data_IF_821898418238
#
_entry.id   IF_821898418238
#
_cell.length_a   1.000
_cell.length_b   1.000
_cell.length_c   1.000
_cell.angle_alpha   90.00
_cell.angle_beta   90.00
_cell.angle_gamma   90.00
#
_symmetry.space_group_name_H-M   'P 1'
#
loop_
_entity.id
_entity.type
_entity.pdbx_description
1 polymer ?
#
# COMPACT_ATOMS: atom_id res chain seq x y z
N UNK A 1 52.11 -54.12 5.68
CA UNK A 1 51.85 -52.65 5.16
C UNK A 1 50.32 -52.66 4.89
N UNK A 2 49.77 -52.63 5.68
CA UNK A 2 48.01 -52.21 5.35
C UNK A 2 48.32 -51.18 6.43
N UNK A 3 47.87 -49.89 6.50
CA UNK A 3 47.79 -48.70 6.76
C UNK A 3 47.54 -47.54 6.31
N UNK A 4 47.70 -47.12 5.26
CA UNK A 4 47.90 -45.61 4.62
C UNK A 4 46.69 -45.54 3.57
N UNK A 5 46.26 -46.45 3.11
CA UNK A 5 45.10 -46.46 2.20
C UNK A 5 43.56 -46.53 3.27
N UNK A 6 43.53 -46.89 4.03
CA UNK A 6 41.99 -46.53 4.89
C UNK A 6 42.05 -45.48 5.59
N UNK A 7 42.76 -44.63 5.91
CA UNK A 7 43.21 -43.59 6.03
C UNK A 7 42.67 -42.37 5.54
N UNK A 8 42.72 -42.39 3.91
CA UNK A 8 42.60 -41.26 2.86
C UNK A 8 41.49 -41.59 2.44
N UNK A 9 40.34 -42.96 2.62
CA UNK A 9 39.09 -43.06 2.73
C UNK A 9 38.24 -42.60 3.63
N UNK A 10 38.24 -42.66 4.58
CA UNK A 10 37.93 -41.98 6.02
C UNK A 10 37.79 -40.65 5.79
N UNK A 11 39.05 -39.75 5.08
CA UNK A 11 38.79 -38.53 4.98
C UNK A 11 38.57 -37.60 3.75
N UNK A 12 38.07 -38.88 2.59
CA UNK A 12 37.17 -38.13 1.51
C UNK A 12 35.63 -37.95 1.81
N UNK A 13 35.12 -39.00 2.80
CA UNK A 13 33.80 -39.23 3.18
C UNK A 13 33.65 -38.42 4.36
N UNK A 14 34.75 -37.80 5.02
CA UNK A 14 34.89 -36.34 6.24
C UNK A 14 34.70 -35.75 5.58
N UNK A 15 34.67 -35.19 4.01
CA UNK A 15 35.03 -34.08 3.22
C UNK A 15 33.63 -34.07 3.05
N UNK A 16 33.01 -34.81 2.54
CA UNK A 16 31.53 -34.85 1.76
C UNK A 16 30.63 -34.59 2.26
N UNK A 17 30.77 -35.06 3.91
CA UNK A 17 29.76 -34.75 4.69
C UNK A 17 30.27 -33.04 5.37
N UNK A 18 31.08 -32.83 5.43
CA UNK A 18 31.11 -30.92 5.65
C UNK A 18 30.68 -30.53 4.70
N UNK A 19 30.59 -30.95 3.24
CA UNK A 19 30.04 -30.28 2.34
C UNK A 19 29.34 -29.84 2.09
N UNK A 20 28.21 -31.16 2.34
CA UNK A 20 26.81 -31.42 2.54
C UNK A 20 26.10 -30.35 3.67
N UNK A 21 27.27 -30.42 4.89
CA UNK A 21 26.80 -29.73 5.83
C UNK A 21 26.48 -28.31 5.80
N UNK A 22 27.66 -27.69 4.84
CA UNK A 22 27.90 -26.54 4.45
C UNK A 22 26.70 -25.75 3.56
N UNK A 23 26.56 -27.00 2.64
CA UNK A 23 24.95 -26.46 1.90
C UNK A 23 24.28 -26.60 2.26
N UNK A 24 23.99 -27.09 3.13
CA UNK A 24 22.43 -27.46 3.94
C UNK A 24 22.43 -26.06 4.81
N UNK A 25 23.70 -25.45 5.51
CA UNK A 25 23.60 -23.98 6.41
C UNK A 25 23.28 -22.79 5.23
N UNK A 26 23.97 -22.94 4.43
CA UNK A 26 23.46 -21.79 3.08
C UNK A 26 22.33 -21.78 2.48
N UNK A 27 21.31 -23.27 2.60
CA UNK A 27 20.14 -23.15 2.09
C UNK A 27 19.18 -22.52 3.02
N UNK A 28 19.47 -22.50 4.25
CA UNK A 28 18.83 -22.49 5.76
C UNK A 28 19.22 -21.57 5.92
N UNK A 29 20.15 -20.48 5.53
CA UNK A 29 20.65 -19.34 5.93
C UNK A 29 20.22 -18.29 4.73
N UNK A 30 19.56 -18.63 3.61
CA UNK A 30 18.89 -18.53 2.58
C UNK A 30 17.60 -18.20 2.45
N UNK A 31 16.94 -19.32 3.29
CA UNK A 31 15.42 -19.34 3.75
C UNK A 31 15.17 -18.54 4.56
N UNK A 32 16.12 -18.53 5.71
CA UNK A 32 16.21 -17.22 7.00
C UNK A 32 16.24 -16.00 6.32
N UNK A 33 17.48 -15.44 5.59
CA UNK A 33 17.12 -14.03 4.94
C UNK A 33 16.16 -13.53 4.28
N UNK A 34 15.38 -14.46 3.31
CA UNK A 34 14.25 -14.40 2.65
C UNK A 34 13.12 -13.78 3.49
N UNK A 35 13.07 -14.55 4.15
CA UNK A 35 11.96 -14.60 5.71
C UNK A 35 11.85 -13.42 6.51
N UNK A 36 13.15 -12.63 6.66
CA UNK A 36 13.89 -11.49 7.29
C UNK A 36 13.40 -10.46 6.27
N UNK A 37 13.76 -10.44 4.77
CA UNK A 37 13.75 -9.35 4.29
C UNK A 37 11.94 -9.33 3.45
N UNK A 38 11.58 -10.33 3.90
CA UNK A 38 10.05 -10.28 4.19
C UNK A 38 9.06 -9.11 4.67
N UNK A 39 9.98 -9.68 6.29
CA UNK A 39 9.15 -8.33 7.39
C UNK A 39 10.17 -7.20 7.71
N UNK A 40 11.18 -7.20 6.80
CA UNK A 40 11.71 -5.32 6.76
C UNK A 40 11.05 -4.91 5.52
N UNK A 41 9.92 -5.28 5.16
CA UNK A 41 9.55 -4.00 4.15
C UNK A 41 8.18 -3.25 4.69
N UNK A 42 9.30 -1.82 4.84
CA UNK A 42 8.41 -0.47 5.39
C UNK A 42 7.84 -0.12 3.87
N UNK A 43 6.90 -0.86 3.30
CA UNK A 43 6.05 -0.36 2.33
C UNK A 43 4.98 0.79 2.83
N UNK A 44 5.50 2.38 1.98
CA UNK A 44 4.92 3.49 2.23
C UNK A 44 3.87 3.11 1.06
N UNK A 45 2.54 2.99 1.44
CA UNK A 45 1.36 3.29 0.74
C UNK A 45 0.88 4.74 0.41
N UNK A 46 1.23 5.55 -0.77
CA UNK A 46 0.20 7.14 -0.71
C UNK A 46 -0.84 6.20 -1.78
N UNK A 47 -1.63 7.42 -1.15
CA UNK A 47 -3.16 7.25 -1.95
C UNK A 47 -3.30 8.90 -2.49
N UNK A 48 -3.79 8.47 -3.60
CA UNK A 48 -3.68 9.88 -3.99
C UNK A 48 -5.30 10.13 -5.05
N UNK A 49 -6.32 11.14 -4.74
CA UNK A 49 -7.46 11.30 -4.98
C UNK A 49 -7.70 12.26 -6.04
N UNK A 50 -7.65 12.42 -7.12
CA UNK A 50 -7.88 13.40 -8.10
C UNK A 50 -9.96 13.66 -8.17
N UNK A 51 -9.96 14.94 -7.84
CA UNK A 51 -10.99 15.79 -7.77
C UNK A 51 -11.30 16.03 -9.51
N UNK A 52 -13.14 16.10 -9.64
CA UNK A 52 -13.25 16.58 -10.74
C UNK A 52 -13.36 18.28 -10.28
N UNK A 53 -13.10 19.09 -11.67
CA UNK A 53 -12.86 20.07 -11.84
C UNK A 53 -14.30 21.43 -11.16
N UNK A 54 -15.34 20.18 -11.38
CA UNK A 54 -16.53 20.79 -10.38
C UNK A 54 -16.68 20.95 -8.88
N UNK A 55 -16.05 19.64 -8.11
CA UNK A 55 -15.50 19.28 -7.00
C UNK A 55 -14.66 20.40 -6.39
N UNK A 56 -13.95 21.13 -7.03
CA UNK A 56 -13.49 22.50 -6.19
C UNK A 56 -14.56 23.21 -6.09
N UNK A 57 -16.10 23.33 -6.12
CA UNK A 57 -16.99 24.19 -5.71
C UNK A 57 -17.42 23.99 -4.97
N UNK A 58 -17.37 22.46 -4.24
CA UNK A 58 -17.97 21.57 -3.48
C UNK A 58 -16.82 21.62 -2.57
N UNK A 59 -17.14 21.82 -1.43
CA UNK A 59 -15.99 21.49 0.17
C UNK A 59 -15.96 20.08 0.27
N UNK A 60 -14.41 19.41 -0.04
CA UNK A 60 -14.42 18.17 0.03
C UNK A 60 -13.45 18.16 1.23
N UNK A 61 -14.61 17.09 1.60
CA UNK A 61 -13.47 15.97 2.80
C UNK A 61 -13.83 14.65 2.56
N UNK A 62 -12.49 14.40 2.93
CA UNK A 62 -11.94 13.10 2.86
C UNK A 62 -11.22 12.16 3.91
N UNK A 63 -11.83 11.21 3.92
CA UNK A 63 -11.49 10.17 5.02
C UNK A 63 -10.92 8.57 4.67
N UNK A 64 -10.18 8.34 5.33
CA UNK A 64 -9.06 6.95 5.11
C UNK A 64 -9.24 6.30 6.41
N UNK A 65 -10.59 5.21 6.60
CA UNK A 65 -9.90 3.98 7.61
C UNK A 65 -9.35 3.14 7.33
N UNK A 66 -8.50 2.69 7.47
CA UNK A 66 -7.53 1.15 7.82
C UNK A 66 -7.31 1.39 9.17
N UNK A 67 -8.18 -0.29 9.38
CA UNK A 67 -7.79 -0.73 10.97
C UNK A 67 -8.52 -0.01 12.14
N UNK A 68 -7.45 0.25 12.54
CA UNK A 68 -7.65 1.52 14.26
C UNK A 68 -7.54 2.88 13.97
N UNK A 69 -6.97 3.02 12.94
CA UNK A 69 -6.66 4.34 12.64
C UNK A 69 -7.85 4.97 11.30
N UNK A 70 -8.02 6.14 11.24
CA UNK A 70 -8.65 7.34 10.39
C UNK A 70 -8.03 8.42 10.25
N UNK A 71 -7.65 8.61 8.69
CA UNK A 71 -7.17 9.65 8.55
C UNK A 71 -8.28 10.82 7.58
N UNK A 72 -8.11 11.84 8.13
CA UNK A 72 -9.15 12.89 7.64
C UNK A 72 -8.26 13.96 7.02
N UNK A 73 -9.34 14.91 5.97
CA UNK A 73 -8.59 15.53 5.38
C UNK A 73 -9.84 16.69 4.94
N UNK A 74 -9.70 17.82 4.67
CA UNK A 74 -10.94 18.97 4.36
C UNK A 74 -9.93 19.42 3.84
N UNK A 75 -10.46 20.23 2.26
CA UNK A 75 -10.00 20.74 1.45
C UNK A 75 -9.79 22.06 1.70
N UNK A 76 -10.54 22.83 2.90
CA UNK A 76 -10.72 23.92 4.00
C UNK A 76 -9.54 24.06 5.12
N UNK A 77 -9.79 22.85 5.74
CA UNK A 77 -8.56 22.69 6.95
C UNK A 77 -6.78 22.84 6.65
N UNK A 78 -6.31 23.52 7.39
CA UNK A 78 -5.09 23.33 7.17
C UNK A 78 -4.66 21.87 8.13
N UNK A 79 -5.32 21.91 9.16
CA UNK A 79 -5.38 20.88 10.20
C UNK A 79 -5.83 19.55 9.24
N UNK A 80 -5.15 18.64 8.48
CA UNK A 80 -5.50 17.90 7.62
C UNK A 80 -4.61 16.68 7.53
N UNK A 81 -4.40 15.57 7.66
CA UNK A 81 -3.67 14.04 7.22
C UNK A 81 -3.32 14.64 5.73
N UNK A 82 -4.28 14.48 5.35
CA UNK A 82 -3.95 14.82 3.22
C UNK A 82 -3.42 16.14 3.17
N UNK A 83 -2.55 15.91 1.99
CA UNK A 83 -2.17 17.25 1.38
C UNK A 83 -2.86 17.47 -0.02
N UNK A 84 -3.63 19.04 0.06
CA UNK A 84 -4.23 19.22 -0.77
C UNK A 84 -3.27 20.30 -1.67
N UNK A 85 -3.30 19.80 -2.81
CA UNK A 85 -2.89 20.59 -3.77
C UNK A 85 -3.60 20.66 -5.54
N UNK A 86 -3.88 21.95 -5.41
CA UNK A 86 -4.84 21.78 -6.70
C UNK A 86 -5.89 21.00 -6.48
N UNK A 87 -6.72 20.31 -7.50
CA UNK A 87 -7.18 19.18 -7.67
C UNK A 87 -7.15 17.95 -7.10
N UNK A 88 -5.78 18.01 -6.54
CA UNK A 88 -5.47 16.75 -5.83
C UNK A 88 -5.48 16.41 -4.35
N UNK A 89 -5.76 15.43 -3.72
CA UNK A 89 -5.65 15.53 -2.40
C UNK A 89 -4.96 13.92 -2.48
N UNK A 90 -3.36 13.84 -1.42
CA UNK A 90 -2.45 13.09 -1.16
C UNK A 90 -2.20 12.57 -0.24
N UNK A 91 -2.68 10.91 0.17
CA UNK A 91 -2.12 10.58 1.87
C UNK A 91 -1.05 9.78 1.72
N UNK A 92 0.40 10.10 2.60
CA UNK A 92 1.55 9.00 2.74
C UNK A 92 1.05 8.37 3.88
N UNK A 93 1.20 7.15 3.84
CA UNK A 93 0.60 5.92 5.05
C UNK A 93 2.30 5.48 5.01
N UNK A 94 2.40 5.50 6.02
CA UNK A 94 4.08 4.20 6.47
C UNK A 94 4.15 2.95 6.82
N UNK A 95 2.67 2.34 6.41
CA UNK A 95 2.14 0.97 6.65
C UNK A 95 1.32 0.75 5.46
N UNK A 96 1.31 -0.37 5.18
CA UNK A 96 0.43 -1.49 4.53
C UNK A 96 -1.21 -1.06 4.58
N UNK A 97 -2.00 -0.90 3.30
CA UNK A 97 -3.37 -0.56 3.36
C UNK A 97 -3.63 -2.14 4.41
N UNK A 98 -4.29 -2.05 5.36
CA UNK A 98 -5.08 -3.47 5.42
C UNK A 98 -6.16 -3.70 4.92
N UNK A 99 -7.57 -5.57 4.58
CA UNK A 99 -7.29 -6.06 3.66
C UNK A 99 -9.18 -5.01 4.13
N UNK A 100 -9.51 -4.63 4.96
CA UNK A 100 -10.71 -3.66 5.10
C UNK A 100 -10.35 -2.06 4.77
N UNK A 101 -9.70 -2.03 4.57
CA UNK A 101 -9.43 -0.58 4.19
C UNK A 101 -10.93 0.47 3.59
N UNK A 102 -11.18 1.29 3.93
CA UNK A 102 -12.19 1.90 3.25
C UNK A 102 -12.04 3.50 2.91
N UNK A 103 -11.60 3.87 2.20
CA UNK A 103 -11.84 5.34 1.15
C UNK A 103 -13.11 5.81 1.69
N UNK A 104 -13.37 6.52 1.88
CA UNK A 104 -14.64 7.78 2.08
C UNK A 104 -14.15 8.88 1.45
N UNK A 105 -15.19 9.57 0.86
CA UNK A 105 -14.63 10.91 0.05
C UNK A 105 -16.36 11.50 -0.35
N UNK A 106 -16.38 12.81 0.21
CA UNK A 106 -17.68 13.39 0.61
C UNK A 106 -17.26 14.79 0.03
N UNK A 107 -18.53 15.22 -0.48
CA UNK A 107 -18.76 16.84 -1.05
C UNK A 107 -20.09 17.02 -0.37
N UNK A 108 -19.17 18.09 0.51
CA UNK A 108 -20.71 18.97 1.05
C UNK A 108 -20.39 20.31 -0.31
N UNK A 109 -21.61 20.42 -1.04
CA UNK A 109 -22.20 21.17 -1.55
C UNK A 109 -22.57 22.32 -0.63
N UNK A 110 -21.89 23.71 -0.49
CA UNK A 110 -22.86 25.03 0.17
C UNK A 110 -24.35 25.09 -0.72
N UNK A 111 -24.33 24.60 -1.80
CA UNK A 111 -25.54 25.27 -2.72
C UNK A 111 -27.14 24.50 -2.08
N UNK A 112 -27.21 24.53 -0.96
CA UNK A 112 -29.25 24.19 -0.75
C UNK A 112 -29.87 24.33 -2.06
N UNK A 113 -30.00 25.11 -2.80
CA UNK A 113 -30.80 25.71 -4.42
C UNK A 113 -30.51 25.13 -5.29
N UNK A 114 -29.71 24.25 -5.95
CA UNK A 114 -29.28 23.94 -7.41
C UNK A 114 -30.17 22.90 -7.70
N UNK A 115 -31.10 22.52 -8.10
CA UNK A 115 -32.04 21.50 -8.38
C UNK A 115 -31.34 20.51 -9.22
N UNK A 116 -29.95 20.59 -10.49
CA UNK A 116 -29.39 19.80 -10.40
C UNK A 116 -28.43 18.64 -9.92
N UNK A 117 -28.94 17.70 -10.22
CA UNK A 117 -27.76 16.59 -9.80
C UNK A 117 -26.47 16.63 -10.59
N UNK A 118 -25.72 16.61 -10.22
CA UNK A 118 -24.22 17.18 -10.29
C UNK A 118 -23.89 15.30 -10.02
N UNK A 119 -23.30 15.10 -10.92
CA UNK A 119 -22.59 14.12 -11.52
C UNK A 119 -20.83 14.07 -10.88
N UNK A 120 -20.42 14.00 -10.00
CA UNK A 120 -18.94 14.38 -9.39
C UNK A 120 -18.54 12.82 -9.58
N UNK A 121 -17.00 12.98 -10.70
CA UNK A 121 -16.39 12.22 -10.83
C UNK A 121 -15.13 12.13 -10.31
N UNK A 122 -14.86 11.43 -9.49
CA UNK A 122 -13.61 11.10 -8.93
C UNK A 122 -12.37 9.89 -9.37
N UNK A 123 -10.90 10.07 -9.06
CA UNK A 123 -10.13 9.36 -10.03
C UNK A 123 -9.16 8.84 -8.67
N UNK A 124 -9.20 7.77 -7.89
CA UNK A 124 -8.07 7.32 -7.10
C UNK A 124 -7.07 6.32 -7.54
N UNK A 125 -5.94 6.29 -7.16
CA UNK A 125 -4.65 5.35 -7.01
C UNK A 125 -4.32 5.15 -6.06
N UNK A 126 -4.03 4.19 -5.86
CA UNK A 126 -3.17 3.57 -4.57
C UNK A 126 -1.49 3.56 -5.15
N UNK A 127 -1.00 4.25 -4.66
CA UNK A 127 0.55 4.29 -5.48
C UNK A 127 1.49 3.45 -3.76
N UNK A 128 1.52 1.71 -4.13
CA UNK A 128 2.65 1.55 -2.89
C UNK A 128 4.17 1.74 -3.88
N UNK A 129 4.78 2.24 -2.74
CA UNK A 129 6.44 2.23 -3.12
C UNK A 129 7.19 1.40 -3.47
N UNK A 130 6.50 0.21 -3.48
CA UNK A 130 7.12 -0.98 -4.59
C UNK A 130 6.85 -1.80 -5.52
N UNK A 131 5.51 -0.81 -5.79
CA UNK A 131 4.59 -1.19 -6.94
C UNK A 131 5.77 -0.44 -8.85
N UNK A 132 6.24 -1.34 -9.03
CA UNK A 132 6.67 -1.08 -10.10
C UNK A 132 6.50 -0.14 -11.59
N UNK A 133 4.60 -0.12 -10.96
CA UNK A 133 3.51 -0.21 -11.86
C UNK A 133 2.45 0.70 -10.97
N UNK A 134 1.94 2.18 -11.02
CA UNK A 134 1.25 2.67 -10.20
C UNK A 134 -0.29 2.16 -11.12
N UNK A 135 -1.06 1.57 -9.57
CA UNK A 135 -2.48 1.01 -9.95
C UNK A 135 -3.26 1.77 -10.92
N UNK A 136 -3.76 1.27 -11.80
CA UNK A 136 -4.83 2.14 -12.44
C UNK A 136 -5.83 2.63 -12.13
N UNK A 137 -5.92 4.04 -11.94
CA UNK A 137 -6.83 4.87 -11.60
C UNK A 137 -8.34 4.32 -11.55
N UNK A 138 -8.76 4.21 -10.77
CA UNK A 138 -10.39 3.91 -10.51
C UNK A 138 -11.07 5.05 -10.51
N UNK A 139 -12.29 5.25 -11.22
CA UNK A 139 -13.09 5.86 -12.11
C UNK A 139 -14.22 5.72 -11.04
N UNK A 140 -15.01 6.72 -10.21
CA UNK A 140 -15.76 6.32 -9.28
C UNK A 140 -17.13 8.01 -9.40
N UNK A 141 -18.45 7.63 -10.18
CA UNK A 141 -19.26 8.15 -10.27
C UNK A 141 -20.23 8.36 -9.04
N UNK A 142 -21.03 8.91 -8.58
CA UNK A 142 -21.58 9.11 -7.90
C UNK A 142 -23.33 10.46 -8.38
N UNK A 143 -24.35 9.73 -8.78
CA UNK A 143 -25.16 10.60 -9.03
C UNK A 143 -26.45 11.39 -8.11
N UNK A 144 -25.97 11.00 -7.11
CA UNK A 144 -26.73 11.05 -5.38
C UNK A 144 -26.21 11.64 -4.40
N UNK A 145 -25.41 10.99 -4.06
CA UNK A 145 -24.18 10.93 -3.26
C UNK A 145 -23.64 11.89 -2.45
N UNK A 146 -23.99 12.33 -1.19
CA UNK A 146 -22.80 13.20 -0.83
C UNK A 146 -21.14 12.34 -0.28
N UNK A 147 -21.36 11.09 -0.35
CA UNK A 147 -20.90 10.38 0.14
C UNK A 147 -20.61 9.23 -0.88
N UNK A 148 -19.41 8.91 -0.76
CA UNK A 148 -19.06 7.75 -1.65
C UNK A 148 -17.99 6.41 -0.84
N UNK A 149 -18.34 5.19 -0.71
CA UNK A 149 -17.34 4.78 0.14
C UNK A 149 -16.73 3.57 -1.31
N UNK A 150 -15.52 3.70 -0.87
CA UNK A 150 -14.56 2.70 -1.86
C UNK A 150 -13.81 1.95 -1.10
N UNK A 151 -13.82 0.45 -1.01
CA UNK A 151 -13.16 -0.20 -0.44
C UNK A 151 -11.10 -0.06 -1.47
N UNK A 152 -10.20 0.04 -0.50
CA UNK A 152 -9.23 0.36 -1.12
C UNK A 152 -8.16 -0.81 -0.52
N UNK A 153 -8.20 -1.72 0.15
CA UNK A 153 -7.70 -3.00 0.65
C UNK A 153 -7.68 -3.94 -0.23
N UNK A 154 -6.34 -4.18 -0.48
CA UNK A 154 -6.11 -5.86 -1.12
C UNK A 154 -5.07 -6.04 -0.40
#
# INVERSE_FOLDING_TARGET
>A
MRSRNEIQIFSLSFLDLIFCAMAGVLVLYSIADRANRQKKSNSISVIEVQLSDEARLGHVYIALKTGTKTYHGDSRSSQSDWKFSGNTASLRIKKPLQLNSILLISVRDHSYFSPIPFDYKFKYRVVSSKRLMPLKAVSVSSKDGYFIEIPVGK
#
